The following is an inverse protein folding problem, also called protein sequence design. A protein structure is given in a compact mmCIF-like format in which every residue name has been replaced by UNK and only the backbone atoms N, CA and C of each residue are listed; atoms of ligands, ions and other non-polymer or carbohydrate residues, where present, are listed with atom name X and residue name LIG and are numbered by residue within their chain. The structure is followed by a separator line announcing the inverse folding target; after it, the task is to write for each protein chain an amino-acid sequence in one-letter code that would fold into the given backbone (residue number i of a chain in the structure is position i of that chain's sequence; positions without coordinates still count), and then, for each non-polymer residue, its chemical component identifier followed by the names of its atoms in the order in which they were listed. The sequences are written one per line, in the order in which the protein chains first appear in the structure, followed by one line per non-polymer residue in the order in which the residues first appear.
data_IF_082699257503
#
_entry.id   IF_082699257503
#
_cell.length_a   1.000
_cell.length_b   1.000
_cell.length_c   1.000
_cell.angle_alpha   90.00
_cell.angle_beta   90.00
_cell.angle_gamma   90.00
#
_symmetry.space_group_name_H-M   'P 1'
#
loop_
_entity.id
_entity.type
_entity.pdbx_description
1 polymer ?
#
# COMPACT_ATOMS: atom_id res chain seq x y z
N UNK A 1 12.24 7.63 -20.35
CA UNK A 1 11.02 6.81 -20.03
C UNK A 1 10.23 8.08 -19.86
N UNK A 2 8.68 7.59 -20.72
CA UNK A 2 7.59 8.25 -19.72
C UNK A 2 6.77 7.56 -18.66
N UNK A 3 6.01 8.72 -18.21
CA UNK A 3 5.19 8.03 -17.16
C UNK A 3 4.59 6.52 -17.37
N UNK A 4 4.35 6.39 -18.66
CA UNK A 4 3.13 5.06 -18.86
C UNK A 4 4.26 4.07 -19.18
N UNK A 5 5.27 4.29 -19.62
CA UNK A 5 6.83 3.19 -19.72
C UNK A 5 7.10 2.93 -18.26
N UNK A 6 7.30 3.78 -17.55
CA UNK A 6 7.37 3.39 -16.35
C UNK A 6 6.14 2.56 -15.57
N UNK A 7 5.24 2.84 -15.92
CA UNK A 7 3.86 2.20 -15.19
C UNK A 7 3.54 0.63 -15.36
N UNK A 8 3.64 0.68 -17.05
CA UNK A 8 4.19 -0.67 -17.27
C UNK A 8 5.18 -1.37 -17.01
N UNK A 9 6.38 -0.87 -16.76
CA UNK A 9 7.62 -1.30 -16.34
C UNK A 9 7.35 -2.14 -14.99
N UNK A 10 6.64 -1.34 -14.13
CA UNK A 10 6.57 -1.74 -12.45
C UNK A 10 5.20 -2.72 -12.36
N UNK A 11 4.41 -2.42 -13.27
CA UNK A 11 3.16 -3.33 -13.77
C UNK A 11 3.99 -4.85 -14.04
N UNK A 12 5.14 -4.90 -15.23
CA UNK A 12 5.11 -6.29 -15.56
C UNK A 12 6.36 -6.73 -14.16
N UNK A 13 7.17 -6.32 -13.54
CA UNK A 13 8.11 -6.21 -11.70
C UNK A 13 6.65 -6.85 -11.67
N UNK A 14 5.66 -6.40 -11.08
CA UNK A 14 4.75 -6.87 -9.65
C UNK A 14 4.21 -8.25 -10.18
N UNK A 15 3.50 -8.18 -11.06
CA UNK A 15 3.16 -9.32 -11.83
C UNK A 15 3.93 -10.72 -11.88
N UNK A 16 5.17 -10.68 -11.94
CA UNK A 16 6.26 -11.62 -12.29
C UNK A 16 6.55 -11.58 -10.64
N UNK A 17 5.96 -11.32 -9.36
CA UNK A 17 6.91 -10.97 -8.48
C UNK A 17 6.00 -11.95 -7.27
N UNK A 18 6.51 -12.91 -6.64
CA UNK A 18 5.59 -13.90 -5.93
C UNK A 18 4.96 -12.82 -4.53
N UNK A 19 3.52 -13.43 -4.57
CA UNK A 19 3.17 -12.79 -3.63
C UNK A 19 3.64 -12.35 -2.31
N UNK A 20 4.38 -13.53 -1.73
CA UNK A 20 5.54 -13.64 -0.33
C UNK A 20 6.68 -12.50 -0.68
N UNK A 21 7.08 -11.90 -1.58
CA UNK A 21 7.69 -10.72 -1.61
C UNK A 21 7.17 -9.38 -1.54
N UNK A 22 5.85 -9.41 -2.33
CA UNK A 22 5.17 -8.27 -2.31
C UNK A 22 4.76 -8.06 -0.74
N UNK A 23 4.59 -8.87 -0.40
CA UNK A 23 3.85 -8.98 1.10
C UNK A 23 4.88 -8.35 2.41
N UNK A 24 6.53 -9.39 2.07
CA UNK A 24 7.74 -8.73 2.59
C UNK A 24 8.01 -7.57 2.92
N UNK A 25 8.12 -6.86 1.51
CA UNK A 25 8.55 -5.51 1.36
C UNK A 25 7.54 -4.48 1.85
N UNK A 26 6.02 -5.10 2.16
CA UNK A 26 5.39 -4.14 2.68
C UNK A 26 5.50 -4.43 4.36
N UNK A 27 5.91 -5.16 4.80
CA UNK A 27 6.30 -5.53 5.77
C UNK A 27 7.71 -4.98 6.58
N UNK A 28 8.06 -4.37 5.58
CA UNK A 28 9.70 -4.36 5.90
C UNK A 28 9.12 -2.83 5.31
N UNK A 29 8.80 -1.88 4.70
CA UNK A 29 7.90 -0.86 4.92
C UNK A 29 7.57 -0.50 6.03
N UNK A 30 6.64 -0.92 6.77
CA UNK A 30 5.58 -1.06 8.14
C UNK A 30 6.67 -0.58 9.28
N UNK A 31 7.39 -1.82 9.67
CA UNK A 31 9.24 -1.96 10.47
C UNK A 31 9.63 -0.99 10.13
N UNK A 32 10.02 -0.37 9.23
CA UNK A 32 10.71 0.88 8.66
C UNK A 32 10.31 2.32 9.13
N UNK A 33 8.84 2.14 8.62
CA UNK A 33 8.31 3.64 9.35
C UNK A 33 8.11 4.28 7.59
N UNK A 34 7.95 4.14 6.38
CA UNK A 34 8.34 4.45 5.49
C UNK A 34 6.35 4.42 4.61
N UNK A 35 6.37 5.21 4.36
CA UNK A 35 4.98 5.86 3.46
C UNK A 35 5.20 5.50 2.73
N UNK A 36 3.83 4.76 1.93
CA UNK A 36 3.31 3.92 1.24
C UNK A 36 2.61 4.48 0.14
N UNK A 37 3.13 4.77 -0.98
CA UNK A 37 2.49 5.44 -2.52
C UNK A 37 1.97 4.92 -3.41
N UNK A 38 0.87 5.06 -3.94
CA UNK A 38 0.40 4.33 -5.05
C UNK A 38 -0.80 5.22 -6.05
N UNK A 39 -0.73 4.98 -7.02
CA UNK A 39 -2.00 5.41 -7.83
C UNK A 39 -2.85 4.26 -7.99
N UNK A 40 -3.95 4.48 -7.56
CA UNK A 40 -5.30 3.14 -7.22
C UNK A 40 -6.72 4.31 -8.50
N UNK A 41 -7.56 3.64 -9.27
CA UNK A 41 -8.05 4.07 -10.55
C UNK A 41 -7.71 5.67 -10.74
N UNK A 42 -6.82 6.03 -11.36
CA UNK A 42 -6.01 7.50 -11.48
C UNK A 42 -6.35 8.55 -10.21
N UNK A 43 -6.35 7.87 -9.28
CA UNK A 43 -5.86 8.49 -7.86
C UNK A 43 -4.60 8.41 -7.12
N UNK A 44 -3.57 9.81 -6.78
CA UNK A 44 -2.41 9.14 -5.11
C UNK A 44 -3.09 9.05 -4.26
N UNK A 45 -2.80 7.39 -3.63
CA UNK A 45 -2.93 7.56 -2.34
C UNK A 45 -1.92 7.17 -1.46
N UNK A 46 -1.77 7.98 -0.61
CA UNK A 46 -0.86 7.60 0.30
C UNK A 46 -1.33 6.93 1.63
N UNK A 47 -0.31 5.65 1.91
CA UNK A 47 -0.90 4.88 3.03
C UNK A 47 -0.25 5.30 4.28
N UNK A 48 0.17 5.28 5.27
CA UNK A 48 1.21 4.82 6.45
C UNK A 48 1.23 3.27 7.06
N UNK A 49 1.59 2.47 6.86
CA UNK A 49 1.66 1.16 7.80
C UNK A 49 2.42 1.19 8.97
N UNK A 50 1.69 0.63 10.06
CA UNK A 50 2.24 0.86 11.23
C UNK A 50 1.96 -0.78 12.04
N UNK A 51 2.93 -1.29 12.01
CA UNK A 51 2.78 -3.24 12.48
C UNK A 51 2.63 -2.89 14.62
N UNK A 52 1.64 -3.19 14.70
CA UNK A 52 1.17 -3.48 15.90
C UNK A 52 1.15 -4.61 16.84
N UNK A 53 0.50 -5.09 18.02
CA UNK A 53 0.28 -6.52 18.41
C UNK A 53 -0.94 -7.30 18.07
N UNK A 54 -1.84 -6.43 16.88
CA UNK A 54 -3.10 -7.18 16.41
C UNK A 54 -3.00 -7.13 14.73
N UNK A 55 -2.15 -7.00 14.45
CA UNK A 55 -1.34 -7.31 12.98
C UNK A 55 -1.07 -5.73 12.56
N UNK A 56 -1.84 -4.65 11.76
CA UNK A 56 -1.43 -3.52 10.82
C UNK A 56 -2.59 -2.42 11.35
N UNK A 57 -1.81 -1.20 11.54
CA UNK A 57 -2.83 -0.04 11.84
C UNK A 57 -2.53 0.63 10.35
N UNK A 58 -3.39 0.79 9.65
CA UNK A 58 -3.51 1.30 8.00
C UNK A 58 -3.84 3.03 8.24
N UNK A 59 -3.02 3.85 8.16
CA UNK A 59 -3.19 5.18 8.09
C UNK A 59 -3.37 6.20 6.35
N UNK A 60 -4.94 6.30 6.34
CA UNK A 60 -5.01 6.72 4.72
C UNK A 60 -4.13 8.66 4.89
N UNK A 61 -3.43 9.22 4.08
CA UNK A 61 -2.70 10.11 4.51
C UNK A 61 -3.90 11.19 2.95
N UNK A 62 -4.88 11.48 3.34
CA UNK A 62 -5.83 12.36 2.40
C UNK A 62 -5.23 13.41 3.10
N UNK A 63 -5.40 14.61 2.21
CA UNK A 63 -5.08 16.39 2.87
C UNK A 63 -6.21 17.01 3.16
N UNK A 64 -7.11 15.65 4.17
CA UNK A 64 -8.31 16.65 5.17
C UNK A 64 -8.45 15.32 6.51
N UNK A 65 -8.45 14.52 6.45
CA UNK A 65 -8.45 13.54 7.54
C UNK A 65 -8.01 11.96 7.59
N UNK A 66 -6.60 12.16 8.89
CA UNK A 66 -6.12 10.89 9.12
C UNK A 66 -7.32 9.96 9.65
N UNK A 67 -7.57 9.24 8.75
CA UNK A 67 -8.34 7.74 9.09
C UNK A 67 -7.71 6.84 9.19
N UNK A 68 -7.52 5.91 10.52
CA UNK A 68 -6.77 5.00 10.91
C UNK A 68 -7.89 3.83 10.92
N UNK A 69 -7.32 2.70 9.75
CA UNK A 69 -8.11 1.29 9.88
C UNK A 69 -7.14 0.23 10.34
N UNK A 70 -7.27 -0.52 11.82
CA UNK A 70 -6.93 -1.68 11.75
C UNK A 70 -6.96 -2.94 10.77
N UNK A 71 -6.19 -3.33 10.54
CA UNK A 71 -6.20 -4.79 9.97
C UNK A 71 -5.40 -5.92 10.11
N UNK A 72 -6.08 -6.89 10.37
CA UNK A 72 -5.28 -7.83 10.78
C UNK A 72 -4.07 -8.95 9.78
N UNK A 73 -4.65 -8.60 8.72
CA UNK A 73 -3.44 -8.90 7.77
C UNK A 73 -2.91 -8.06 6.48
N UNK A 74 -1.71 -8.13 5.82
CA UNK A 74 -1.52 -7.25 4.75
C UNK A 74 -2.42 -7.19 3.85
N UNK A 75 -2.62 -8.59 3.41
CA UNK A 75 -3.91 -8.98 1.88
C UNK A 75 -5.59 -8.25 2.50
N UNK A 76 -5.97 -7.62 3.65
CA UNK A 76 -6.68 -6.83 4.10
C UNK A 76 -6.67 -5.23 3.16
N UNK A 77 -5.40 -5.00 3.38
CA UNK A 77 -5.34 -3.26 2.21
C UNK A 77 -6.07 -3.49 1.41
N UNK A 78 -6.17 -4.16 0.31
CA UNK A 78 -7.10 -4.49 -0.67
C UNK A 78 -8.70 -3.90 -0.16
N UNK A 79 -8.91 -4.83 0.58
CA UNK A 79 -10.41 -4.25 1.00
C UNK A 79 -10.90 -2.96 1.32
N UNK A 80 -9.47 -2.49 2.44
CA UNK A 80 -10.04 -1.18 2.66
C UNK A 80 -9.74 -0.71 1.78
N UNK A 81 -9.09 -0.14 0.82
CA UNK A 81 -8.66 0.65 -0.33
C UNK A 81 -9.98 0.75 -1.19
N UNK A 82 -10.52 -0.54 -1.35
CA UNK A 82 -11.84 -0.64 -2.55
C UNK A 82 -12.56 0.03 -1.70
N UNK A 83 -13.14 0.02 -0.30
CA UNK A 83 -14.15 1.14 0.05
C UNK A 83 -13.62 2.60 -0.22
N UNK A 84 -12.60 2.86 0.05
CA UNK A 84 -12.43 4.69 -0.19
C UNK A 84 -12.23 4.82 -1.35
N UNK A 85 -12.16 4.25 -2.45
CA UNK A 85 -11.02 4.27 -3.79
C UNK A 85 -11.66 3.62 -5.10
#
# INVERSE_FOLDING_TARGET
MNSLEMENEIRALLSRADIGRLEGLLVDSADWGVNIRMTLNDQFVEVDLIKNWDGFEMILLDEQNRNSVQIDEIQDILQVLSLHY
#
